data_IF_666213985229
#
_entry.id   IF_666213985229
#
_cell.length_a   1.000
_cell.length_b   1.000
_cell.length_c   1.000
_cell.angle_alpha   90.00
_cell.angle_beta   90.00
_cell.angle_gamma   90.00
#
_symmetry.space_group_name_H-M   'P 1'
#
loop_
_entity.id
_entity.type
_entity.pdbx_description
1 polymer ?
#
# COMPACT_ATOMS: atom_id res chain seq x y z
N UNK A 1 -58.77 17.75 6.72
CA UNK A 1 -57.97 16.43 6.00
C UNK A 1 -56.54 17.19 5.48
N UNK A 2 -56.31 18.27 5.47
CA UNK A 2 -55.27 18.84 4.31
C UNK A 2 -53.78 19.20 5.54
N UNK A 3 -54.07 19.22 6.49
CA UNK A 3 -52.57 19.66 7.54
C UNK A 3 -51.92 17.66 7.70
N UNK A 4 -52.37 17.47 7.87
CA UNK A 4 -51.89 16.07 8.32
C UNK A 4 -51.44 15.22 7.30
N UNK A 5 -51.58 15.52 5.81
CA UNK A 5 -50.50 14.95 5.11
C UNK A 5 -49.41 15.61 4.39
N UNK A 6 -49.14 17.06 4.61
CA UNK A 6 -48.07 17.97 4.41
C UNK A 6 -47.07 17.38 5.97
N UNK A 7 -47.64 16.99 6.21
CA UNK A 7 -46.83 16.69 7.82
C UNK A 7 -45.61 15.26 7.39
N UNK A 8 -46.59 14.54 7.11
CA UNK A 8 -46.10 12.98 6.28
C UNK A 8 -45.52 12.98 5.27
N UNK A 9 -45.24 14.14 4.23
CA UNK A 9 -44.32 14.44 3.06
C UNK A 9 -42.90 15.01 3.33
N UNK A 10 -43.11 16.04 4.58
CA UNK A 10 -42.19 16.51 5.04
C UNK A 10 -41.44 15.25 5.94
N UNK A 11 -41.64 14.75 6.74
CA UNK A 11 -41.40 13.81 7.36
C UNK A 11 -40.33 12.80 6.19
N UNK A 12 -41.21 12.60 4.90
CA UNK A 12 -40.58 11.85 3.84
C UNK A 12 -39.04 12.12 3.21
N UNK A 13 -39.40 13.23 3.38
CA UNK A 13 -38.19 14.41 2.85
C UNK A 13 -36.69 14.65 3.19
N UNK A 14 -37.15 14.43 4.59
CA UNK A 14 -36.36 14.54 5.78
C UNK A 14 -35.13 12.86 5.53
N UNK A 15 -36.27 12.06 5.56
CA UNK A 15 -35.30 10.61 5.51
C UNK A 15 -35.07 10.23 4.30
N UNK A 16 -35.33 11.40 3.03
CA UNK A 16 -34.87 10.56 1.83
C UNK A 16 -33.39 11.71 2.15
N UNK A 17 -33.26 12.65 2.82
CA UNK A 17 -32.05 13.80 2.74
C UNK A 17 -31.14 13.13 3.74
N UNK A 18 -31.35 12.59 4.58
CA UNK A 18 -30.41 12.01 5.74
C UNK A 18 -30.17 10.63 5.23
N UNK A 19 -30.88 10.19 4.55
CA UNK A 19 -30.43 8.32 4.08
C UNK A 19 -29.64 8.72 3.17
N UNK A 20 -29.51 9.57 2.16
CA UNK A 20 -28.53 9.76 1.22
C UNK A 20 -27.24 10.35 1.57
N UNK A 21 -27.15 10.54 3.34
CA UNK A 21 -25.50 11.00 3.58
C UNK A 21 -24.98 9.29 4.31
N UNK A 22 -25.51 8.60 4.07
CA UNK A 22 -24.97 6.99 4.70
C UNK A 22 -24.37 5.82 3.89
N UNK A 23 -24.05 6.74 2.62
CA UNK A 23 -23.10 5.65 2.39
C UNK A 23 -22.10 7.22 1.35
N UNK A 24 -20.97 7.16 2.39
CA UNK A 24 -19.89 8.04 1.69
C UNK A 24 -19.21 6.71 1.12
N UNK A 25 -18.43 6.86 -0.23
CA UNK A 25 -17.84 5.60 -0.69
C UNK A 25 -16.61 5.30 0.67
N UNK A 26 -16.76 3.99 1.32
CA UNK A 26 -15.83 3.49 1.80
C UNK A 26 -14.75 3.95 1.23
N UNK A 27 -13.97 4.94 2.00
CA UNK A 27 -12.79 5.72 1.21
C UNK A 27 -11.82 4.38 0.76
N UNK A 28 -11.55 4.83 -0.42
CA UNK A 28 -10.57 3.89 -1.60
C UNK A 28 -9.40 4.15 -1.15
N UNK A 29 -9.19 3.10 -0.55
CA UNK A 29 -7.86 2.88 -0.06
C UNK A 29 -6.66 2.94 -1.40
N UNK A 30 -6.66 3.62 -2.10
CA UNK A 30 -6.03 3.79 -3.25
C UNK A 30 -4.99 3.86 -2.24
N UNK A 31 -4.08 2.98 -2.29
CA UNK A 31 -3.12 2.75 -0.75
C UNK A 31 -1.69 3.14 -2.49
N UNK A 32 -1.13 3.77 -2.14
CA UNK A 32 -0.43 4.52 -3.30
C UNK A 32 0.70 3.83 -3.32
N UNK A 33 0.97 2.96 -4.64
CA UNK A 33 2.23 1.88 -4.76
C UNK A 33 2.91 2.83 -5.06
N UNK A 34 4.58 2.60 -4.52
CA UNK A 34 5.48 3.37 -5.10
C UNK A 34 6.55 2.39 -5.80
N UNK A 35 7.53 2.11 -6.40
CA UNK A 35 8.67 2.18 -6.94
C UNK A 35 9.91 2.55 -6.01
N UNK A 36 10.80 1.46 -4.89
CA UNK A 36 11.68 1.91 -4.48
C UNK A 36 13.29 1.29 -5.04
N UNK A 37 14.09 2.19 -5.47
CA UNK A 37 15.13 1.39 -6.18
C UNK A 37 16.51 1.38 -5.09
N UNK A 38 16.77 0.24 -5.12
CA UNK A 38 17.38 -0.75 -4.01
C UNK A 38 18.76 -1.04 -4.63
N UNK A 39 19.99 -0.79 -3.84
CA UNK A 39 21.39 -0.95 -4.86
C UNK A 39 22.11 -2.06 -3.91
N UNK A 40 23.07 -2.50 -4.22
CA UNK A 40 23.78 -3.76 -3.77
C UNK A 40 22.99 -4.60 -2.72
N UNK A 41 21.83 -4.99 -3.19
CA UNK A 41 20.79 -5.99 -2.40
C UNK A 41 21.43 -7.18 -1.43
N UNK A 42 21.48 -7.09 -0.81
CA UNK A 42 21.85 -8.58 0.11
C UNK A 42 20.22 -9.32 0.14
N UNK A 43 20.28 -10.59 -0.25
CA UNK A 43 19.24 -11.62 -0.10
C UNK A 43 19.25 -12.77 1.14
N UNK A 44 18.37 -12.55 1.96
CA UNK A 44 18.40 -13.39 3.07
C UNK A 44 16.86 -14.69 2.42
N UNK A 45 17.48 -15.65 1.93
CA UNK A 45 16.59 -16.77 1.56
C UNK A 45 16.07 -17.40 2.56
N UNK A 46 16.41 -17.52 3.93
CA UNK A 46 15.74 -18.12 5.16
C UNK A 46 14.92 -17.42 5.34
N UNK A 47 15.07 -15.73 5.62
CA UNK A 47 13.77 -15.15 6.06
C UNK A 47 12.66 -14.67 4.78
N UNK A 48 13.29 -14.60 3.32
CA UNK A 48 12.20 -14.34 2.61
C UNK A 48 12.81 -12.90 2.41
N UNK A 49 13.72 -12.05 2.62
CA UNK A 49 13.64 -10.54 2.37
C UNK A 49 15.47 -9.86 1.95
N UNK A 50 15.11 -9.04 1.44
CA UNK A 50 16.35 -8.65 1.06
C UNK A 50 16.51 -7.17 2.12
N UNK A 51 17.47 -6.73 1.77
CA UNK A 51 18.52 -5.65 2.55
C UNK A 51 19.67 -4.62 1.51
N UNK A 52 19.26 -3.24 1.74
CA UNK A 52 20.14 -2.41 0.69
C UNK A 52 20.21 -1.12 1.03
N UNK A 53 20.66 -0.38 -0.01
CA UNK A 53 20.77 1.07 0.00
C UNK A 53 19.21 1.50 -1.05
N UNK A 54 18.43 2.05 -0.04
CA UNK A 54 17.20 2.83 -1.25
C UNK A 54 18.34 4.15 -1.54
N UNK A 55 18.12 4.40 -2.91
CA UNK A 55 18.17 5.79 -3.42
C UNK A 55 17.17 6.46 -3.82
N UNK A 56 15.83 5.88 -3.77
CA UNK A 56 14.57 6.78 -4.47
C UNK A 56 13.02 5.73 -4.08
N UNK A 57 11.99 6.21 -3.55
CA UNK A 57 12.17 7.69 -3.31
C UNK A 57 12.58 7.75 -1.62
N UNK A 58 12.85 7.01 -0.77
CA UNK A 58 13.86 7.29 0.57
C UNK A 58 15.53 6.56 0.05
N UNK A 59 16.09 8.06 0.87
CA UNK A 59 17.38 7.61 0.87
C UNK A 59 18.01 6.66 2.00
N UNK A 60 18.86 5.69 2.05
CA UNK A 60 19.01 5.19 3.38
C UNK A 60 19.25 3.49 3.16
N UNK A 61 19.77 2.47 4.21
CA UNK A 61 19.36 1.52 4.12
C UNK A 61 17.75 1.01 4.72
N UNK A 62 17.41 0.23 3.71
CA UNK A 62 16.12 -0.60 3.85
C UNK A 62 16.12 -1.85 3.75
N UNK A 63 15.10 -2.55 4.22
CA UNK A 63 14.92 -4.03 4.33
C UNK A 63 13.24 -4.11 3.28
N UNK A 64 13.18 -4.90 2.96
CA UNK A 64 12.32 -5.33 2.16
C UNK A 64 11.55 -7.22 2.01
N UNK A 65 10.83 -7.25 2.90
CA UNK A 65 10.02 -8.70 2.76
C UNK A 65 9.56 -9.40 1.79
N UNK A 66 9.86 -10.49 1.24
CA UNK A 66 9.39 -10.54 -0.27
C UNK A 66 8.41 -11.38 0.22
N UNK A 67 6.91 -11.50 -0.04
CA UNK A 67 5.63 -12.52 0.23
C UNK A 67 5.48 -13.79 -0.58
N UNK A 68 4.96 -14.21 -0.07
CA UNK A 68 5.02 -15.91 -0.84
C UNK A 68 4.27 -15.41 -2.16
N UNK A 69 4.58 -15.75 -3.24
CA UNK A 69 4.43 -15.53 -4.74
C UNK A 69 5.19 -14.14 -5.29
N UNK A 70 6.58 -14.09 -4.82
CA UNK A 70 7.39 -12.67 -5.65
C UNK A 70 8.11 -14.29 -6.35
N UNK A 71 8.79 -13.98 -7.44
CA UNK A 71 9.57 -14.94 -7.93
C UNK A 71 11.07 -14.66 -7.67
N UNK A 72 11.88 -14.93 -6.78
CA UNK A 72 13.21 -15.14 -5.97
C UNK A 72 13.96 -15.88 -6.60
N UNK A 73 14.23 -16.91 -7.55
CA UNK A 73 14.83 -17.71 -8.55
C UNK A 73 15.96 -16.82 -8.77
N UNK A 74 15.70 -16.09 -9.25
CA UNK A 74 16.98 -14.56 -10.10
C UNK A 74 17.61 -13.82 -9.17
N UNK A 75 17.05 -13.72 -8.03
CA UNK A 75 17.88 -12.10 -7.17
C UNK A 75 19.42 -13.22 -6.56
N UNK A 76 20.36 -12.69 -6.59
CA UNK A 76 21.40 -12.81 -6.24
C UNK A 76 22.21 -11.49 -5.45
N UNK A 77 22.93 -11.58 -4.31
CA UNK A 77 23.79 -10.14 -3.63
C UNK A 77 24.97 -9.64 -5.02
N UNK A 78 24.92 -8.38 -4.31
CA UNK A 78 25.37 -6.98 -4.91
C UNK A 78 24.45 -6.85 -6.04
N UNK A 79 23.64 -7.46 -6.59
CA UNK A 79 22.28 -6.83 -7.53
C UNK A 79 21.60 -5.39 -7.07
N UNK A 80 21.26 -4.62 -8.25
CA UNK A 80 20.65 -3.54 -7.72
C UNK A 80 18.89 -3.84 -8.36
N UNK A 81 18.01 -3.45 -7.64
CA UNK A 81 16.40 -3.89 -7.70
C UNK A 81 15.69 -2.42 -7.88
N UNK A 82 14.53 -2.90 -8.86
CA UNK A 82 13.16 -2.26 -8.20
C UNK A 82 12.38 -2.99 -7.76
N UNK A 83 11.84 -2.44 -6.28
CA UNK A 83 10.66 -3.08 -5.71
C UNK A 83 9.37 -2.26 -5.88
N UNK A 84 8.70 -2.75 -6.28
CA UNK A 84 7.19 -2.22 -5.91
C UNK A 84 6.57 -2.75 -4.44
N UNK A 85 6.06 -1.67 -4.03
CA UNK A 85 5.53 -1.58 -2.59
C UNK A 85 4.33 -1.13 -2.27
N UNK A 86 3.52 -1.57 -1.60
CA UNK A 86 2.26 -1.02 -1.11
C UNK A 86 2.95 0.30 -0.02
N UNK A 87 1.97 1.07 0.73
CA UNK A 87 1.69 2.22 1.78
C UNK A 87 2.39 0.93 2.92
N UNK A 88 3.55 0.80 3.24
CA UNK A 88 3.97 -0.05 4.68
C UNK A 88 5.64 0.10 4.56
N UNK A 89 6.18 1.01 5.37
CA UNK A 89 7.33 1.23 5.81
C UNK A 89 7.06 1.46 7.47
N UNK A 90 7.79 0.43 7.70
CA UNK A 90 8.09 0.49 9.44
C UNK A 90 8.60 1.82 9.66
N UNK A 91 8.47 1.98 11.02
CA UNK A 91 9.55 3.21 11.79
C UNK A 91 10.38 2.40 12.33
N UNK A 92 10.81 1.11 11.71
CA UNK A 92 12.13 0.70 12.37
C UNK A 92 13.21 1.21 11.55
N UNK A 93 14.67 0.95 12.40
CA UNK A 93 16.16 1.17 11.49
C UNK A 93 16.95 0.08 11.43
N UNK A 94 16.66 -0.28 10.40
CA UNK A 94 16.25 0.14 8.95
C UNK A 94 14.73 0.01 9.23
N UNK A 95 14.13 0.75 8.09
CA UNK A 95 12.86 0.64 8.06
C UNK A 95 12.48 -0.82 6.81
N UNK A 96 11.11 -1.34 6.98
CA UNK A 96 10.90 -2.30 6.97
C UNK A 96 9.95 -1.97 5.47
N UNK A 97 9.68 -2.22 4.45
CA UNK A 97 8.66 -2.49 3.18
C UNK A 97 8.15 -3.85 3.51
N UNK A 98 6.96 -4.12 3.93
CA UNK A 98 6.21 -4.84 4.83
C UNK A 98 5.07 -5.63 3.37
N UNK A 99 5.22 -5.06 2.40
CA UNK A 99 3.89 -5.30 0.81
C UNK A 99 4.75 -4.99 -0.20
N UNK A 100 5.43 -5.90 -0.73
CA UNK A 100 5.94 -5.84 -1.85
C UNK A 100 5.63 -7.12 -3.09
N UNK A 101 5.19 -6.44 -3.92
CA UNK A 101 4.50 -7.03 -5.04
C UNK A 101 5.07 -7.31 -6.20
N UNK A 102 6.00 -6.29 -6.42
CA UNK A 102 7.34 -6.59 -7.61
C UNK A 102 8.72 -6.60 -7.65
N UNK A 103 8.98 -7.02 -7.82
CA UNK A 103 10.74 -6.90 -8.62
C UNK A 103 11.00 -7.18 -9.23
N UNK A 104 12.12 -6.09 -9.58
CA UNK A 104 13.30 -5.93 -11.41
C UNK A 104 14.51 -5.87 -11.00
N UNK A 105 14.74 -6.85 -11.64
CA UNK A 105 16.60 -6.69 -11.78
C UNK A 105 17.21 -5.70 -12.02
N UNK A 106 17.91 -4.69 -11.96
CA UNK A 106 18.23 -3.68 -12.84
C UNK A 106 19.80 -4.18 -13.32
N UNK A 107 19.94 -4.50 -14.11
CA UNK A 107 21.29 -4.49 -15.66
C UNK A 107 22.36 -3.13 -15.19
#
# INVERSE_FOLDING_TARGET
MKKKRIIIFAIILIIATTGFFYLKPKPETTVDQEWYTIENIMFDQENNKISGTSTSPYEGEIEVYLPDGIDTSKLKDGQNVQVLAGPGMTMSLPPQLMDCQEIKIIE
#
